data_IF_299266004693
#
_entry.id   IF_299266004693
#
_cell.length_a   1.000
_cell.length_b   1.000
_cell.length_c   1.000
_cell.angle_alpha   90.00
_cell.angle_beta   90.00
_cell.angle_gamma   90.00
#
_symmetry.space_group_name_H-M   'P 1'
#
loop_
_entity.id
_entity.type
_entity.pdbx_description
1 polymer ?
#
# COMPACT_ATOMS: atom_id res chain seq x y z
N UNK A 1 65.22 25.07 7.72
CA UNK A 1 63.55 25.46 7.30
C UNK A 1 62.75 24.46 6.92
N UNK A 2 62.63 24.05 7.57
CA UNK A 2 60.79 23.03 7.23
C UNK A 2 59.68 23.62 6.52
N UNK A 3 59.53 23.53 5.12
CA UNK A 3 58.27 23.45 4.84
C UNK A 3 56.68 22.62 5.38
N UNK A 4 56.09 22.99 6.32
CA UNK A 4 54.99 21.75 6.19
C UNK A 4 54.14 22.31 5.19
N UNK A 5 54.02 20.71 4.26
CA UNK A 5 52.91 20.89 3.34
C UNK A 5 51.67 20.27 3.75
N UNK A 6 50.68 21.42 3.79
CA UNK A 6 49.73 20.90 4.67
C UNK A 6 48.89 20.17 3.72
N UNK A 7 48.63 19.36 3.40
CA UNK A 7 47.69 18.79 2.52
C UNK A 7 46.33 18.67 3.20
N UNK A 8 45.19 19.43 2.38
CA UNK A 8 43.88 19.42 2.79
C UNK A 8 43.49 18.40 1.97
N UNK A 9 42.88 17.51 2.72
CA UNK A 9 42.02 16.41 2.16
C UNK A 9 40.34 16.55 2.29
N UNK A 10 39.96 17.23 1.33
CA UNK A 10 38.62 17.49 1.24
C UNK A 10 37.75 16.12 0.76
N UNK A 11 37.44 15.61 1.79
CA UNK A 11 36.42 14.54 1.74
C UNK A 11 35.02 15.33 1.39
N UNK A 12 34.89 14.84 0.03
CA UNK A 12 33.67 14.89 -0.76
C UNK A 12 32.58 14.01 -0.16
N UNK A 13 32.28 13.85 0.92
CA UNK A 13 31.10 13.04 1.41
C UNK A 13 30.07 13.23 0.10
N UNK A 14 29.86 12.00 -1.07
CA UNK A 14 29.34 11.44 -2.23
C UNK A 14 28.13 10.95 -1.05
N UNK A 15 26.80 11.49 -0.69
CA UNK A 15 25.52 11.48 -0.06
C UNK A 15 25.42 10.24 -1.39
N UNK A 16 25.17 8.96 -1.20
CA UNK A 16 24.49 8.17 -2.40
C UNK A 16 23.02 8.35 -1.77
N UNK A 17 22.61 9.02 -2.43
CA UNK A 17 21.03 8.72 -2.19
C UNK A 17 20.69 7.23 -2.87
N UNK A 18 20.77 6.75 -1.97
CA UNK A 18 20.07 5.29 -2.04
C UNK A 18 18.96 5.20 -1.60
N UNK A 19 17.63 5.69 -2.94
CA UNK A 19 16.71 5.36 -2.71
C UNK A 19 16.10 4.11 -2.75
N UNK A 20 16.16 3.85 -1.40
CA UNK A 20 15.50 2.47 -1.02
C UNK A 20 14.16 1.98 -1.86
N UNK A 21 14.47 1.45 -3.24
CA UNK A 21 13.21 1.57 -4.07
C UNK A 21 12.79 -0.16 -2.67
N UNK A 22 11.55 0.64 -2.37
CA UNK A 22 10.35 0.14 -1.35
C UNK A 22 9.33 -1.28 -1.90
N UNK A 23 10.21 -2.23 -1.74
CA UNK A 23 9.92 -3.51 -2.13
C UNK A 23 8.07 -3.95 -1.73
N UNK A 24 7.61 -4.59 -3.05
CA UNK A 24 5.95 -4.46 -2.78
C UNK A 24 5.31 -5.61 -1.67
N UNK A 25 6.21 -6.31 -1.07
CA UNK A 25 6.13 -7.06 0.08
C UNK A 25 6.02 -5.88 1.40
N UNK A 26 7.32 -4.45 1.44
CA UNK A 26 7.31 -3.45 2.10
C UNK A 26 6.06 -2.36 2.14
N UNK A 27 5.62 -2.35 0.82
CA UNK A 27 4.37 -1.33 1.14
C UNK A 27 3.61 -2.11 1.41
N UNK A 28 3.15 -3.65 1.33
CA UNK A 28 2.26 -4.16 1.79
C UNK A 28 2.13 -4.51 3.30
N UNK A 29 3.14 -4.77 4.02
CA UNK A 29 3.84 -4.66 5.32
C UNK A 29 2.92 -3.03 6.37
N UNK A 30 3.86 -2.19 5.11
CA UNK A 30 3.84 -1.03 5.89
C UNK A 30 2.15 -0.45 6.29
N UNK A 31 1.73 -0.67 5.16
CA UNK A 31 0.20 -0.15 4.91
C UNK A 31 -0.50 -0.80 6.00
N UNK A 32 -0.27 -2.45 6.09
CA UNK A 32 -0.79 -3.46 7.37
C UNK A 32 -1.08 -3.03 8.89
N UNK A 33 0.78 -2.42 9.17
CA UNK A 33 0.72 -2.12 10.12
C UNK A 33 0.87 -0.58 10.48
N UNK A 34 0.46 0.22 9.59
CA UNK A 34 0.06 1.48 9.46
C UNK A 34 -1.50 1.46 10.22
N UNK A 35 -2.09 1.02 9.30
CA UNK A 35 -3.72 0.39 9.68
C UNK A 35 -4.24 -0.03 10.74
N UNK A 36 -3.59 -1.01 10.83
CA UNK A 36 -3.38 -1.70 12.30
C UNK A 36 -3.35 -0.87 13.52
N UNK A 37 -2.15 -0.25 13.54
CA UNK A 37 -1.61 0.27 15.00
C UNK A 37 -3.05 1.48 14.98
N UNK A 38 -3.57 2.37 13.86
CA UNK A 38 -4.54 3.17 14.05
C UNK A 38 -5.92 2.87 14.58
N UNK A 39 -6.08 1.29 13.98
CA UNK A 39 -7.60 0.54 14.82
C UNK A 39 -7.08 0.45 16.25
N UNK A 40 -6.21 -0.30 16.68
CA UNK A 40 -5.64 -0.42 18.20
C UNK A 40 -5.97 0.91 18.91
N UNK A 41 -5.35 2.26 18.04
CA UNK A 41 -5.74 3.39 18.79
C UNK A 41 -6.68 4.44 19.15
N UNK A 42 -7.33 3.79 17.89
CA UNK A 42 -9.27 4.85 17.81
C UNK A 42 -10.28 3.51 18.43
N UNK A 43 -10.77 3.86 19.37
CA UNK A 43 -11.88 3.62 20.10
C UNK A 43 -12.97 3.28 19.55
N UNK A 44 -13.18 4.40 18.48
CA UNK A 44 -14.64 4.34 17.31
C UNK A 44 -14.70 3.62 16.63
N UNK A 45 -13.62 3.22 16.06
CA UNK A 45 -13.37 2.02 14.96
C UNK A 45 -13.50 0.73 15.26
N UNK A 46 -12.64 0.74 16.67
CA UNK A 46 -12.72 -0.57 17.81
C UNK A 46 -14.41 -1.08 17.98
N UNK A 47 -15.08 0.26 18.54
CA UNK A 47 -16.90 0.33 18.57
C UNK A 47 -17.49 0.22 17.39
N UNK A 48 -16.78 0.10 16.10
CA UNK A 48 -17.43 -0.49 14.36
C UNK A 48 -18.20 1.27 13.65
N UNK A 49 -17.51 2.03 14.45
CA UNK A 49 -17.41 3.22 13.68
C UNK A 49 -17.27 3.52 11.38
N UNK A 50 -18.36 3.29 11.26
CA UNK A 50 -18.04 3.03 9.81
C UNK A 50 -17.44 3.70 9.31
N UNK A 51 -17.65 5.25 8.96
CA UNK A 51 -17.34 6.36 8.86
C UNK A 51 -15.84 6.79 9.10
N UNK A 52 -15.40 6.32 10.24
CA UNK A 52 -13.83 6.34 10.82
C UNK A 52 -13.07 5.20 10.43
N UNK A 53 -13.92 3.58 9.58
CA UNK A 53 -13.16 2.57 8.79
C UNK A 53 -13.27 3.11 7.48
N UNK A 54 -14.13 3.56 7.15
CA UNK A 54 -14.20 3.85 5.52
C UNK A 54 -13.60 5.11 5.10
N UNK A 55 -13.22 6.43 6.02
CA UNK A 55 -12.20 7.10 6.13
C UNK A 55 -10.56 6.64 6.09
N UNK A 56 -10.50 5.55 7.43
CA UNK A 56 -8.73 4.87 7.43
C UNK A 56 -8.78 4.18 5.82
N UNK A 57 -9.39 3.65 5.30
CA UNK A 57 -9.62 2.79 4.60
C UNK A 57 -8.76 3.60 2.74
N UNK A 58 -9.80 4.62 2.63
CA UNK A 58 -10.04 5.75 2.15
C UNK A 58 -8.20 6.16 2.12
N UNK A 59 -7.82 6.40 3.24
CA UNK A 59 -6.35 7.17 3.67
C UNK A 59 -5.28 6.40 3.34
N UNK A 60 -5.38 5.40 4.05
CA UNK A 60 -4.03 4.18 4.08
C UNK A 60 -4.23 3.27 3.12
N UNK A 61 -5.13 2.93 2.51
CA UNK A 61 -5.87 1.53 1.99
C UNK A 61 -5.79 1.75 -0.03
N UNK A 62 -6.41 2.44 0.27
CA UNK A 62 -7.12 2.46 -1.07
C UNK A 62 -5.52 3.34 -2.36
N UNK A 63 -4.59 4.13 -1.96
CA UNK A 63 -4.16 4.64 -2.59
C UNK A 63 -2.68 3.96 -3.29
N UNK A 64 -2.60 2.65 -2.52
CA UNK A 64 -1.73 1.82 -3.08
C UNK A 64 -2.45 1.41 -4.39
N UNK A 65 -3.51 1.11 -4.43
CA UNK A 65 -4.73 0.17 -5.41
C UNK A 65 -4.62 0.96 -6.81
N UNK A 66 -4.33 0.41 -8.26
CA UNK A 66 -4.62 0.65 -8.77
C UNK A 66 -6.22 0.31 -9.83
N UNK A 67 -7.01 1.05 -9.10
CA UNK A 67 -8.45 1.01 -9.52
C UNK A 67 -8.99 1.10 -11.27
N UNK A 68 -8.04 1.40 -12.26
CA UNK A 68 -8.18 1.28 -13.34
C UNK A 68 -7.82 0.46 -14.44
N UNK A 69 -6.38 -0.29 -13.53
CA UNK A 69 -6.02 -1.92 -14.01
C UNK A 69 -7.26 -2.95 -13.31
N UNK A 70 -7.29 -2.78 -11.94
CA UNK A 70 -8.47 -3.61 -11.75
C UNK A 70 -9.64 -3.79 -12.35
N UNK A 71 -10.33 -2.03 -12.78
CA UNK A 71 -11.57 -2.23 -13.00
C UNK A 71 -11.35 -3.01 -14.60
N UNK A 72 -10.46 -3.08 -15.09
CA UNK A 72 -10.04 -3.25 -16.64
C UNK A 72 -10.06 -4.89 -16.51
N UNK A 73 -8.82 -5.08 -15.46
CA UNK A 73 -9.21 -7.09 -15.24
C UNK A 73 -11.16 -7.37 -14.96
N UNK A 74 -11.80 -6.76 -13.86
CA UNK A 74 -12.83 -7.13 -14.08
C UNK A 74 -14.25 -7.21 -14.60
N UNK A 75 -14.04 -6.19 -15.25
CA UNK A 75 -14.90 -5.74 -16.61
C UNK A 75 -14.77 -6.68 -18.23
N UNK A 76 -13.04 -7.26 -18.23
CA UNK A 76 -12.50 -7.68 -19.45
C UNK A 76 -13.25 -7.02 -20.15
N UNK A 77 -13.85 -7.89 -21.19
CA UNK A 77 -14.35 -7.42 -22.64
C UNK A 77 -14.94 -6.53 -22.77
N UNK A 78 -15.71 -6.08 -21.97
CA UNK A 78 -16.87 -5.03 -21.30
C UNK A 78 -15.95 -3.73 -21.41
N UNK A 79 -14.75 -3.79 -20.66
CA UNK A 79 -14.05 -2.87 -20.91
C UNK A 79 -14.03 -1.84 -21.87
N UNK A 80 -13.75 -2.60 -22.80
CA UNK A 80 -13.57 -1.93 -24.73
C UNK A 80 -14.40 -1.38 -24.88
N UNK A 81 -15.98 -1.71 -24.77
CA UNK A 81 -17.35 -1.51 -25.35
C UNK A 81 -17.47 -0.23 -23.92
N UNK A 82 -17.50 -0.72 -23.35
CA UNK A 82 -17.54 0.79 -21.78
C UNK A 82 -17.28 2.10 -22.58
N UNK A 83 -17.94 3.43 -22.27
CA UNK A 83 -17.49 4.81 -23.20
C UNK A 83 -16.66 5.15 -21.11
N UNK A 84 -16.06 6.45 -21.74
CA UNK A 84 -15.45 7.10 -20.83
C UNK A 84 -15.99 7.50 -19.30
N UNK A 85 -17.36 7.86 -19.36
CA UNK A 85 -18.04 8.17 -18.20
C UNK A 85 -18.75 6.76 -17.75
N UNK A 86 -19.17 5.38 -18.81
CA UNK A 86 -19.12 4.42 -17.87
C UNK A 86 -18.08 3.69 -16.75
N UNK A 87 -16.94 4.04 -17.27
CA UNK A 87 -15.60 3.25 -16.65
C UNK A 87 -15.48 3.81 -15.57
N UNK A 88 -15.75 5.13 -15.48
CA UNK A 88 -15.99 6.41 -14.58
C UNK A 88 -16.50 5.96 -13.36
N UNK A 89 -17.93 5.65 -13.79
CA UNK A 89 -19.02 5.23 -13.06
C UNK A 89 -18.66 3.47 -12.04
N UNK A 90 -18.06 2.96 -12.92
CA UNK A 90 -18.04 1.65 -12.57
C UNK A 90 -16.78 1.85 -11.34
N UNK A 91 -15.67 2.74 -11.90
CA UNK A 91 -14.42 2.70 -10.72
C UNK A 91 -14.81 3.09 -9.18
N UNK A 92 -15.94 3.71 -9.76
CA UNK A 92 -16.38 4.53 -8.16
C UNK A 92 -17.42 3.77 -8.05
N UNK A 93 -18.17 2.96 -8.13
CA UNK A 93 -18.96 1.85 -7.43
C UNK A 93 -18.07 0.60 -7.12
N UNK A 94 -18.07 0.21 -7.70
CA UNK A 94 -16.77 -0.65 -7.42
C UNK A 94 -15.71 -0.43 -6.30
N UNK A 95 -14.86 0.63 -5.93
CA UNK A 95 -14.61 1.60 -4.65
C UNK A 95 -15.50 0.75 -3.74
N UNK A 96 -16.38 1.44 -3.86
CA UNK A 96 -17.53 1.99 -2.57
C UNK A 96 -17.96 0.24 -2.24
N UNK A 97 -18.46 -0.42 -3.10
CA UNK A 97 -18.93 -2.12 -3.08
C UNK A 97 -17.31 -2.81 -2.18
N UNK A 98 -15.89 -2.70 -2.61
CA UNK A 98 -15.43 -2.66 -1.73
C UNK A 98 -15.14 -2.43 -0.33
N UNK A 99 -15.19 -0.86 -0.15
CA UNK A 99 -15.05 -0.80 1.00
C UNK A 99 -16.18 -0.90 2.21
N UNK A 100 -17.52 -1.10 1.36
CA UNK A 100 -18.83 -1.91 2.34
C UNK A 100 -18.92 -3.11 2.68
N UNK A 101 -18.19 -3.57 1.54
CA UNK A 101 -17.47 -5.14 1.71
C UNK A 101 -16.52 -5.43 3.09
N UNK A 102 -15.58 -4.47 2.98
CA UNK A 102 -14.26 -4.95 3.70
C UNK A 102 -14.34 -4.28 4.91
N UNK A 103 -14.89 -3.46 5.15
CA UNK A 103 -15.06 -2.40 6.64
C UNK A 103 -15.49 -2.97 7.66
N UNK A 104 -16.44 -4.17 7.42
CA UNK A 104 -16.50 -5.19 8.34
C UNK A 104 -15.43 -6.09 8.85
N UNK A 105 -14.71 -6.38 7.92
CA UNK A 105 -13.48 -7.24 8.45
C UNK A 105 -12.22 -6.43 9.61
N UNK A 106 -12.51 -5.05 8.58
CA UNK A 106 -11.38 -4.18 9.67
C UNK A 106 -12.18 -4.16 11.18
N UNK A 107 -13.22 -3.72 11.30
CA UNK A 107 -14.29 -3.48 12.44
C UNK A 107 -13.97 -4.76 13.40
N UNK A 108 -13.94 -5.89 12.98
CA UNK A 108 -13.31 -7.09 13.69
C UNK A 108 -12.24 -7.64 14.19
N UNK A 109 -11.35 -7.24 13.54
CA UNK A 109 -9.87 -7.47 14.10
C UNK A 109 -9.61 -7.09 15.87
N UNK A 110 -9.31 -8.21 16.16
CA UNK A 110 -8.69 -8.13 17.59
C UNK A 110 -7.33 -8.68 17.76
N UNK A 111 -6.35 -8.19 17.09
CA UNK A 111 -5.31 -8.28 17.65
C UNK A 111 -4.36 -9.59 16.76
N UNK A 112 -5.16 -9.75 15.40
CA UNK A 112 -4.61 -11.18 14.87
C UNK A 112 -3.36 -10.58 14.54
N UNK A 113 -2.49 -11.60 14.08
CA UNK A 113 -0.85 -11.28 13.75
C UNK A 113 -0.99 -11.43 12.02
N UNK A 114 0.20 -11.04 11.15
CA UNK A 114 -0.38 -10.81 9.89
C UNK A 114 1.37 -11.59 9.88
N UNK A 115 1.03 -13.02 8.89
CA UNK A 115 2.26 -13.42 8.75
C UNK A 115 2.69 -13.22 6.89
N UNK A 116 3.85 -13.03 6.71
CA UNK A 116 4.25 -12.76 5.57
C UNK A 116 5.22 -13.78 4.86
N UNK A 117 4.44 -14.37 4.21
CA UNK A 117 5.95 -15.38 3.47
C UNK A 117 6.29 -14.51 3.04
N UNK A 118 7.67 -15.77 2.60
CA UNK A 118 8.72 -15.61 1.66
C UNK A 118 8.58 -15.04 -0.17
N UNK A 119 8.81 -14.12 -0.14
CA UNK A 119 8.67 -13.47 -1.80
C UNK A 119 9.54 -13.84 -2.77
N UNK A 120 9.40 -14.04 -3.93
CA UNK A 120 10.54 -14.25 -4.96
C UNK A 120 10.16 -13.52 -5.87
N UNK A 121 11.27 -12.67 -6.30
CA UNK A 121 10.99 -11.59 -7.35
C UNK A 121 12.32 -11.50 -8.36
N UNK A 122 12.25 -11.98 -9.16
CA UNK A 122 13.84 -11.58 -10.13
C UNK A 122 13.23 -9.82 -10.62
N UNK A 123 14.31 -9.16 -10.99
CA UNK A 123 14.51 -7.79 -11.50
C UNK A 123 13.64 -7.88 -12.60
N UNK A 124 12.85 -8.37 -13.53
CA UNK A 124 12.21 -8.24 -14.89
C UNK A 124 11.32 -8.67 -14.25
N UNK A 125 10.49 -8.98 -13.69
CA UNK A 125 9.17 -9.08 -12.97
C UNK A 125 8.31 -8.39 -12.78
N UNK A 126 6.90 -8.03 -13.55
CA UNK A 126 6.47 -6.70 -13.41
C UNK A 126 5.44 -6.82 -12.72
N UNK A 127 5.19 -7.95 -12.18
CA UNK A 127 3.76 -8.17 -11.42
C UNK A 127 4.38 -9.48 -10.07
N UNK A 128 4.32 -9.05 -9.30
CA UNK A 128 4.61 -10.14 -7.74
C UNK A 128 3.59 -10.54 -7.20
N UNK A 129 3.53 -11.37 -6.59
CA UNK A 129 2.63 -11.82 -5.71
C UNK A 129 2.70 -11.59 -3.96
N UNK A 130 2.34 -10.78 -3.08
CA UNK A 130 3.06 -10.75 -1.83
C UNK A 130 1.69 -11.73 -1.14
N UNK A 131 2.18 -12.98 -0.61
CA UNK A 131 1.46 -14.13 0.45
C UNK A 131 1.30 -13.98 1.60
N UNK A 132 0.21 -13.55 2.17
CA UNK A 132 0.01 -13.09 3.75
C UNK A 132 -0.80 -14.29 4.22
N UNK A 133 -0.99 -14.95 5.46
CA UNK A 133 -1.78 -15.54 6.55
C UNK A 133 -2.25 -14.62 7.72
N UNK A 134 -3.57 -14.43 8.22
CA UNK A 134 -3.69 -14.22 9.33
C UNK A 134 -3.94 -15.06 10.59
N UNK A 135 -3.16 -14.95 11.70
CA UNK A 135 -3.09 -15.58 12.75
C UNK A 135 -3.30 -15.48 13.64
#
# INVERSE_FOLDING_TARGET
MYKKLLYFIVITFFSLNIFANTGPDEIVRKTADDVIKIIQQDKDIQAGDRNKIYKLAEEKILPNFDFERIARLVLGKAWRKATKEQRTQFKYEFKNLLLRTYAVALSKYKNQKIEYKPMRMKPSDKVVTVKTEIV
#
